data_IF_090224037134
#
_entry.id   IF_090224037134
#
_cell.length_a   1.000
_cell.length_b   1.000
_cell.length_c   1.000
_cell.angle_alpha   90.00
_cell.angle_beta   90.00
_cell.angle_gamma   90.00
#
_symmetry.space_group_name_H-M   'P 1'
#
loop_
_entity.id
_entity.type
_entity.pdbx_description
1 polymer ?
#
# COMPACT_ATOMS: atom_id res chain seq x y z
N UNK A 1 11.33 12.21 -11.56
CA UNK A 1 11.20 11.67 -12.78
C UNK A 1 11.37 10.37 -12.21
N UNK A 2 10.19 9.48 -12.58
CA UNK A 2 10.62 7.86 -12.07
C UNK A 2 11.51 7.22 -13.11
N UNK A 3 12.68 7.09 -12.24
CA UNK A 3 13.58 6.50 -13.30
C UNK A 3 13.33 4.77 -12.96
N UNK A 4 12.95 4.18 -12.53
CA UNK A 4 12.50 2.92 -12.91
C UNK A 4 11.88 2.18 -13.53
N UNK A 5 11.36 2.88 -14.60
CA UNK A 5 10.87 3.04 -16.30
C UNK A 5 11.44 3.86 -17.25
N UNK A 6 12.91 3.89 -16.58
CA UNK A 6 13.76 4.78 -17.54
C UNK A 6 14.02 3.86 -18.72
N UNK A 7 14.15 3.86 -19.73
CA UNK A 7 14.43 3.15 -21.46
C UNK A 7 13.58 3.54 -22.03
N UNK A 8 13.42 2.31 -22.83
CA UNK A 8 13.03 1.87 -24.25
C UNK A 8 11.91 0.67 -24.13
N UNK A 9 10.40 1.59 -24.11
CA UNK A 9 8.80 0.94 -23.72
C UNK A 9 8.39 0.29 -24.81
N UNK A 10 8.81 -0.18 -26.29
CA UNK A 10 7.98 -0.85 -27.40
C UNK A 10 8.00 -2.05 -26.93
N UNK A 11 6.86 -2.84 -27.50
CA UNK A 11 5.97 -4.34 -27.31
C UNK A 11 7.17 -5.03 -26.79
N UNK A 12 8.28 -5.13 -27.74
CA UNK A 12 9.12 -5.93 -27.22
C UNK A 12 10.74 -5.82 -26.38
N UNK A 13 11.17 -4.77 -26.29
CA UNK A 13 12.25 -4.23 -25.59
C UNK A 13 12.09 -4.24 -24.71
N UNK A 14 13.34 -4.80 -24.11
CA UNK A 14 13.72 -5.10 -22.46
C UNK A 14 14.92 -4.10 -22.39
N UNK A 15 15.05 -2.96 -22.57
CA UNK A 15 15.95 -1.99 -22.71
C UNK A 15 15.56 -1.06 -21.95
N UNK A 16 14.86 -1.44 -20.77
CA UNK A 16 14.37 -0.55 -19.90
C UNK A 16 14.92 -1.02 -18.64
N UNK A 17 15.09 -0.47 -16.86
CA UNK A 17 14.96 -0.55 -15.56
C UNK A 17 14.31 -1.43 -15.08
N UNK A 18 12.69 -1.37 -15.49
CA UNK A 18 12.07 -2.20 -15.12
C UNK A 18 12.04 -4.00 -15.49
N UNK A 19 12.76 -4.22 -16.81
CA UNK A 19 13.23 -5.37 -17.50
C UNK A 19 14.38 -5.85 -16.33
N UNK A 20 15.69 -5.22 -15.95
CA UNK A 20 16.61 -5.57 -15.78
C UNK A 20 16.63 -4.85 -14.03
N UNK A 21 16.02 -4.45 -13.61
CA UNK A 21 16.00 -4.39 -12.39
C UNK A 21 15.26 -4.10 -11.29
N UNK A 22 15.22 -4.96 -10.59
CA UNK A 22 14.28 -4.45 -9.06
C UNK A 22 14.39 -2.86 -8.37
N UNK A 23 13.74 -1.64 -8.64
CA UNK A 23 14.24 -0.80 -8.04
C UNK A 23 13.49 -0.73 -6.76
N UNK A 24 13.93 0.34 -5.72
CA UNK A 24 13.02 1.11 -4.83
C UNK A 24 13.63 1.99 -4.49
N UNK A 25 12.50 2.93 -3.54
CA UNK A 25 13.52 4.11 -3.42
C UNK A 25 13.54 4.72 -1.88
N UNK A 26 14.08 5.41 -1.55
CA UNK A 26 14.64 5.94 0.00
C UNK A 26 14.85 7.59 -0.07
N UNK A 27 13.93 8.16 1.05
CA UNK A 27 14.27 9.20 1.07
C UNK A 27 15.76 9.86 1.16
N UNK A 28 16.29 8.85 2.28
CA UNK A 28 17.78 8.85 2.62
C UNK A 28 18.59 8.41 2.65
N UNK A 29 19.94 8.17 2.43
CA UNK A 29 20.95 7.22 3.04
C UNK A 29 20.56 6.90 4.71
N UNK A 30 19.94 8.04 5.19
CA UNK A 30 19.54 7.46 7.05
C UNK A 30 18.58 6.48 7.35
N UNK A 31 17.58 6.68 6.44
CA UNK A 31 16.40 5.78 6.26
C UNK A 31 16.81 4.48 6.00
N UNK A 32 17.64 4.43 4.97
CA UNK A 32 17.87 3.28 4.39
C UNK A 32 18.83 2.13 5.30
N UNK A 33 20.05 3.03 6.07
CA UNK A 33 20.42 2.11 7.21
C UNK A 33 19.27 1.76 8.30
N UNK A 34 18.51 2.48 8.83
CA UNK A 34 17.41 2.49 9.81
C UNK A 34 16.95 0.97 9.02
N UNK A 35 16.21 0.94 7.72
CA UNK A 35 15.49 0.08 7.46
C UNK A 35 16.43 -1.40 7.31
N UNK A 36 17.44 -1.09 6.98
CA UNK A 36 18.60 -2.35 7.24
C UNK A 36 18.58 -2.78 8.59
N UNK A 37 18.95 -2.29 9.27
CA UNK A 37 19.00 -2.60 10.64
C UNK A 37 17.84 -3.17 11.34
N UNK A 38 16.70 -2.55 11.30
CA UNK A 38 15.16 -3.13 11.22
C UNK A 38 14.97 -4.56 10.24
N UNK A 39 15.22 -4.59 9.63
CA UNK A 39 15.37 -6.02 9.05
C UNK A 39 15.91 -7.61 9.62
N UNK A 40 17.06 -6.62 9.76
CA UNK A 40 17.89 -8.03 10.55
C UNK A 40 17.54 -8.59 12.06
N UNK A 41 16.60 -7.81 12.59
CA UNK A 41 16.10 -7.84 13.68
C UNK A 41 14.98 -8.65 13.59
N UNK A 42 14.11 -9.33 12.76
CA UNK A 42 12.77 -9.43 11.91
C UNK A 42 12.89 -11.42 12.08
N UNK A 43 12.32 -11.71 13.45
CA UNK A 43 12.30 -13.52 13.16
C UNK A 43 10.82 -13.69 11.79
N UNK A 44 11.06 -15.20 11.43
CA UNK A 44 9.84 -15.41 11.05
C UNK A 44 8.49 -15.65 11.66
N UNK A 45 8.11 -14.30 12.02
CA UNK A 45 6.03 -14.55 12.76
C UNK A 45 5.50 -14.66 11.45
N UNK A 46 4.49 -15.26 12.01
CA UNK A 46 3.05 -15.52 11.20
C UNK A 46 2.81 -13.88 10.79
N UNK A 47 2.68 -13.84 9.97
CA UNK A 47 2.38 -12.20 9.51
C UNK A 47 0.97 -11.94 9.54
N UNK A 48 0.35 -10.73 9.91
CA UNK A 48 -0.66 -9.90 10.01
C UNK A 48 -1.06 -9.33 9.09
N UNK A 49 -2.39 -9.11 8.07
CA UNK A 49 -2.48 -8.35 6.93
C UNK A 49 -3.82 -7.54 7.87
N UNK A 50 -3.63 -6.17 7.72
CA UNK A 50 -4.60 -5.12 8.00
C UNK A 50 -4.80 -4.85 6.29
N UNK A 51 -5.64 -4.88 5.80
CA UNK A 51 -7.14 -4.59 5.11
C UNK A 51 -7.80 -3.38 4.87
N UNK A 52 -7.22 -2.16 5.08
CA UNK A 52 -8.49 -0.89 5.12
C UNK A 52 -8.89 -0.38 3.64
N UNK A 53 -9.72 -0.33 3.88
CA UNK A 53 -11.12 -0.25 2.39
C UNK A 53 -11.89 1.39 2.27
N UNK A 54 -11.59 2.50 1.91
CA UNK A 54 -12.40 3.51 1.79
C UNK A 54 -13.18 3.68 0.72
N UNK A 55 -14.44 3.44 0.64
CA UNK A 55 -15.36 3.44 -0.82
C UNK A 55 -15.64 4.81 -0.99
N UNK A 56 -15.49 5.63 0.19
CA UNK A 56 -16.01 6.93 0.11
C UNK A 56 -14.62 8.16 0.95
N UNK A 57 -14.63 9.13 0.86
CA UNK A 57 -13.45 10.07 1.55
C UNK A 57 -14.98 11.03 2.53
N UNK A 58 -14.77 10.97 3.52
CA UNK A 58 -15.08 11.94 4.46
C UNK A 58 -14.99 13.44 4.52
N UNK A 59 -15.88 14.18 4.32
CA UNK A 59 -16.00 15.62 4.19
C UNK A 59 -14.96 16.76 4.71
N UNK A 60 -14.09 16.86 3.21
CA UNK A 60 -13.53 17.87 3.80
C UNK A 60 -13.23 19.06 2.52
N UNK A 61 -13.83 19.08 2.16
CA UNK A 61 -13.48 19.78 0.78
C UNK A 61 -15.39 20.15 0.14
N UNK A 62 -15.58 20.85 -0.27
CA UNK A 62 -16.80 21.86 -0.62
C UNK A 62 -17.63 20.28 -1.82
N UNK A 63 -18.97 20.34 -2.10
CA UNK A 63 -19.42 19.32 -3.24
C UNK A 63 -19.03 19.60 -3.86
N UNK A 64 -18.06 20.88 -5.07
CA UNK A 64 -17.56 20.45 -6.01
C UNK A 64 -16.64 19.59 -6.27
N UNK A 65 -15.83 19.52 -5.03
CA UNK A 65 -14.57 19.09 -4.85
C UNK A 65 -14.35 17.34 -4.84
N UNK A 66 -15.90 16.91 -4.16
CA UNK A 66 -15.49 15.39 -3.81
C UNK A 66 -15.45 14.55 -4.85
N UNK A 67 -14.60 13.73 -4.24
CA UNK A 67 -14.05 12.56 -5.58
C UNK A 67 -14.92 12.14 -5.39
N UNK A 68 -15.24 11.16 -6.62
CA UNK A 68 -16.36 9.90 -6.86
C UNK A 68 -16.19 8.90 -6.09
N UNK A 69 -17.11 7.95 -5.41
CA UNK A 69 -16.96 6.56 -4.93
C UNK A 69 -16.39 5.31 -5.65
N UNK A 70 -15.64 4.94 -4.89
CA UNK A 70 -15.13 3.85 -5.59
C UNK A 70 -15.48 2.53 -5.00
N UNK A 71 -16.43 2.27 -6.19
CA UNK A 71 -17.39 0.69 -6.15
C UNK A 71 -16.43 -0.44 -6.55
N UNK A 72 -15.41 -0.33 -6.58
CA UNK A 72 -14.56 -1.41 -7.23
C UNK A 72 -13.61 -2.27 -5.54
N UNK A 73 -13.54 -1.28 -4.81
CA UNK A 73 -12.99 -1.53 -3.54
C UNK A 73 -13.08 -2.40 -2.73
N UNK A 74 -14.73 -2.87 -2.60
CA UNK A 74 -15.09 -4.34 -1.95
C UNK A 74 -14.58 -5.39 -3.17
N UNK A 75 -14.45 -5.53 -4.38
CA UNK A 75 -14.02 -6.43 -5.11
C UNK A 75 -12.52 -6.17 -4.63
N UNK A 76 -11.64 -5.30 -5.24
CA UNK A 76 -10.46 -5.70 -4.72
C UNK A 76 -10.05 -6.20 -3.30
N UNK A 77 -10.35 -5.66 -2.02
CA UNK A 77 -10.50 -6.75 -0.76
C UNK A 77 -10.82 -7.56 -0.85
N UNK A 78 -11.86 -8.12 -1.71
CA UNK A 78 -11.73 -9.73 -1.87
C UNK A 78 -11.04 -10.80 -2.50
N UNK A 79 -10.53 -10.04 -3.59
CA UNK A 79 -9.31 -10.58 -4.37
C UNK A 79 -8.14 -10.91 -3.56
N UNK A 80 -8.18 -9.62 -2.81
CA UNK A 80 -6.75 -9.37 -1.58
C UNK A 80 -7.12 -10.86 -0.68
N UNK A 81 -8.28 -10.70 0.03
CA UNK A 81 -8.56 -11.81 0.70
C UNK A 81 -8.33 -13.08 0.43
N UNK A 82 -8.79 -13.69 -0.80
CA UNK A 82 -8.74 -14.93 -1.43
C UNK A 82 -7.44 -15.28 -1.42
N UNK A 83 -6.96 -14.38 -1.78
CA UNK A 83 -4.91 -14.55 -1.88
C UNK A 83 -4.39 -15.16 -0.18
N UNK A 84 -4.63 -14.48 0.54
CA UNK A 84 -4.13 -14.50 2.26
C UNK A 84 -4.85 -15.03 2.82
N UNK A 85 -5.44 -15.57 2.80
CA UNK A 85 -6.71 -15.95 3.99
C UNK A 85 -6.44 -16.68 4.52
N UNK A 86 -5.96 -17.85 3.65
CA UNK A 86 -4.76 -19.47 4.30
C UNK A 86 -3.63 -18.89 4.85
N UNK A 87 -3.18 -17.68 5.22
CA UNK A 87 -1.37 -17.81 5.29
C UNK A 87 -1.25 -16.73 6.32
N UNK A 88 -2.17 -15.64 6.26
CA UNK A 88 -2.08 -14.39 7.09
C UNK A 88 -3.34 -14.38 8.23
N UNK A 89 -2.97 -13.77 9.66
CA UNK A 89 -4.01 -13.16 10.21
C UNK A 89 -4.73 -11.97 9.49
N UNK A 90 -5.64 -11.65 9.13
CA UNK A 90 -6.97 -10.94 8.14
C UNK A 90 -7.35 -9.88 9.58
N UNK A 91 -7.18 -8.76 9.37
CA UNK A 91 -8.17 -7.80 9.94
C UNK A 91 -8.43 -6.59 8.72
N UNK A 92 -9.38 -6.97 8.49
CA UNK A 92 -10.20 -6.21 7.76
C UNK A 92 -11.42 -5.13 8.24
N UNK A 93 -10.86 -3.68 7.75
CA UNK A 93 -11.35 -2.23 8.43
C UNK A 93 -12.41 -1.75 7.03
N UNK A 94 -13.65 -1.77 7.16
CA UNK A 94 -14.29 -0.65 6.10
C UNK A 94 -14.72 0.89 6.53
N UNK A 95 -14.15 1.78 5.82
CA UNK A 95 -14.89 3.04 6.60
C UNK A 95 -14.39 3.04 7.93
N UNK A 96 -12.96 2.24 8.09
CA UNK A 96 -12.35 3.52 9.43
C UNK A 96 -12.29 4.57 9.81
N UNK A 97 -11.83 4.96 10.93
CA UNK A 97 -11.49 6.27 11.59
C UNK A 97 -10.09 5.93 11.44
N UNK A 98 -9.44 7.28 11.26
CA UNK A 98 -8.06 7.55 11.57
C UNK A 98 -7.18 7.08 12.80
N UNK A 99 -7.94 6.60 14.07
CA UNK A 99 -7.28 6.11 15.07
C UNK A 99 -7.51 4.68 15.33
N UNK A 100 -8.70 4.25 14.29
CA UNK A 100 -8.95 2.70 14.28
C UNK A 100 -7.47 2.07 13.20
N UNK A 101 -7.35 2.93 12.32
CA UNK A 101 -5.94 2.53 11.28
C UNK A 101 -4.49 2.45 12.08
N UNK A 102 -4.26 3.65 12.87
CA UNK A 102 -3.15 3.89 13.45
C UNK A 102 -3.17 3.02 14.73
N UNK A 103 -4.08 2.06 15.51
CA UNK A 103 -3.75 1.18 16.10
C UNK A 103 -3.72 -0.32 15.33
N UNK A 104 -4.16 -1.00 14.25
CA UNK A 104 -4.39 -1.51 13.25
C UNK A 104 -2.55 -1.66 12.94
N UNK A 105 -2.28 -0.41 12.50
CA UNK A 105 -0.98 -0.27 12.43
C UNK A 105 0.42 -0.85 12.90
N UNK A 106 0.00 -0.65 14.34
CA UNK A 106 1.38 -1.20 15.57
C UNK A 106 1.45 -2.29 15.23
N UNK A 107 -0.10 -3.58 14.53
CA UNK A 107 0.18 -5.21 15.21
C UNK A 107 0.32 -5.71 13.87
N UNK A 108 0.17 -4.80 12.63
CA UNK A 108 -0.08 -5.30 11.41
C UNK A 108 1.38 -5.61 11.16
N UNK A 109 1.49 -6.78 10.11
CA UNK A 109 3.34 -7.05 9.41
C UNK A 109 2.96 -6.29 8.31
N UNK A 110 1.67 -6.30 7.56
CA UNK A 110 1.64 -6.40 6.25
C UNK A 110 0.20 -5.07 6.39
N UNK A 111 0.20 -3.86 5.63
CA UNK A 111 -0.91 -3.01 5.23
C UNK A 111 -1.49 -2.91 3.79
N UNK A 112 -2.63 -2.79 3.15
CA UNK A 112 -3.14 -2.84 2.18
C UNK A 112 -4.28 -2.05 2.69
N UNK A 113 -4.09 -0.60 1.94
CA UNK A 113 -4.96 -0.12 1.68
C UNK A 113 -5.73 0.33 0.29
N UNK A 114 -6.85 0.66 0.12
CA UNK A 114 -7.67 0.52 -1.11
C UNK A 114 -8.49 1.97 -1.04
N UNK A 115 -8.24 2.96 -1.45
CA UNK A 115 -8.86 4.36 -1.17
C UNK A 115 -8.68 5.58 -2.00
N UNK A 116 -9.29 6.64 -2.36
CA UNK A 116 -8.67 8.12 -3.36
C UNK A 116 -7.05 8.34 -3.48
N UNK A 117 -6.07 7.70 -2.71
CA UNK A 117 -4.45 7.90 -2.54
C UNK A 117 -4.20 9.02 -2.56
N UNK A 118 -5.12 10.32 -1.70
CA UNK A 118 -4.60 11.72 -1.66
C UNK A 118 -4.31 11.90 -0.06
N UNK A 119 -3.17 12.84 0.63
CA UNK A 119 -3.33 13.20 1.91
C UNK A 119 -2.92 14.87 1.52
N UNK A 120 -3.47 15.10 2.94
CA UNK A 120 -3.46 16.50 3.05
C UNK A 120 -1.90 16.87 3.15
N UNK A 121 -1.78 18.29 2.31
CA UNK A 121 -0.71 19.06 1.78
C UNK A 121 -0.44 19.90 3.29
#
# INVERSE_FOLDING_TARGET
>A
MPFHVAGTHSESSTENAYSRAISSYTPSIKTLAHAGKRASGTEAISGSLLITTMSTTPQSEPESQKPNDLPSVTEEKNIVLDVTGAHLLINPMGQPSVDQVIDGLRDCSIAHFTCHGFTDI
#
